data_IF_369715878883
#
_entry.id   IF_369715878883
#
_cell.length_a   1.000
_cell.length_b   1.000
_cell.length_c   1.000
_cell.angle_alpha   90.00
_cell.angle_beta   90.00
_cell.angle_gamma   90.00
#
_symmetry.space_group_name_H-M   'P 1'
#
loop_
_entity.id
_entity.type
_entity.pdbx_description
1 polymer ?
#
# COMPACT_ATOMS: atom_id res chain seq x y z
N UNK A 1 -44.17 -25.63 -39.61
CA UNK A 1 -43.41 -26.21 -40.95
C UNK A 1 -42.19 -26.42 -39.91
N UNK A 2 -41.67 -28.08 -39.91
CA UNK A 2 -41.05 -28.78 -38.49
C UNK A 2 -39.71 -28.68 -39.04
N UNK A 3 -38.77 -28.62 -38.76
CA UNK A 3 -37.68 -29.70 -38.14
C UNK A 3 -36.73 -29.33 -36.81
N UNK A 4 -36.73 -29.96 -36.09
CA UNK A 4 -36.23 -30.95 -35.35
C UNK A 4 -34.50 -30.50 -35.04
N UNK A 5 -34.66 -30.58 -33.66
CA UNK A 5 -33.36 -31.02 -32.77
C UNK A 5 -32.61 -32.36 -32.56
N UNK A 6 -31.46 -31.97 -33.19
CA UNK A 6 -30.45 -33.20 -32.48
C UNK A 6 -29.29 -32.59 -31.82
N UNK A 7 -28.76 -33.04 -30.39
CA UNK A 7 -28.33 -32.55 -29.30
C UNK A 7 -27.03 -33.67 -29.82
N UNK A 8 -25.77 -32.70 -29.76
CA UNK A 8 -24.64 -33.02 -30.04
C UNK A 8 -24.26 -34.23 -28.35
N UNK A 9 -23.87 -34.85 -28.59
CA UNK A 9 -22.82 -35.74 -27.19
C UNK A 9 -21.64 -35.28 -26.99
N UNK A 10 -21.06 -35.12 -25.97
CA UNK A 10 -19.77 -34.97 -25.25
C UNK A 10 -18.54 -35.99 -24.96
N UNK A 11 -17.99 -35.70 -25.18
CA UNK A 11 -17.19 -37.58 -25.29
C UNK A 11 -16.61 -36.85 -23.45
N UNK A 12 -16.69 -38.29 -22.49
CA UNK A 12 -16.59 -38.99 -21.64
C UNK A 12 -15.17 -38.88 -21.19
N UNK A 13 -14.98 -37.90 -19.91
CA UNK A 13 -13.45 -37.96 -19.61
C UNK A 13 -13.37 -39.34 -18.52
N UNK A 14 -11.94 -39.83 -19.19
CA UNK A 14 -11.26 -41.02 -18.33
C UNK A 14 -10.63 -39.85 -17.17
N UNK A 15 -10.77 -40.86 -16.82
CA UNK A 15 -10.04 -41.00 -14.74
C UNK A 15 -8.70 -41.04 -15.29
N UNK A 16 -7.79 -40.75 -14.38
CA UNK A 16 -6.52 -41.26 -14.39
C UNK A 16 -6.11 -42.21 -13.33
N UNK A 17 -6.75 -43.60 -13.61
CA UNK A 17 -6.50 -44.49 -12.72
C UNK A 17 -6.25 -45.74 -13.01
N UNK A 18 -6.15 -45.94 -14.46
CA UNK A 18 -5.77 -47.38 -14.82
C UNK A 18 -4.26 -46.81 -15.59
N UNK A 19 -3.06 -46.97 -15.44
CA UNK A 19 -2.27 -47.65 -16.60
C UNK A 19 -1.05 -47.80 -15.18
N UNK A 20 -0.96 -49.09 -14.98
CA UNK A 20 -0.07 -49.63 -13.70
C UNK A 20 0.05 -51.01 -13.55
N UNK A 21 -0.18 -51.63 -14.60
CA UNK A 21 0.49 -53.26 -14.44
C UNK A 21 0.92 -53.74 -16.25
N UNK A 22 2.72 -53.69 -16.33
CA UNK A 22 2.70 -54.74 -16.81
C UNK A 22 4.48 -54.17 -17.71
N UNK A 23 5.06 -54.53 -16.73
CA UNK A 23 5.85 -55.73 -17.57
C UNK A 23 7.26 -55.57 -16.92
N UNK A 24 7.49 -56.83 -16.46
CA UNK A 24 9.10 -57.04 -15.71
C UNK A 24 10.11 -57.40 -16.35
N UNK A 25 11.35 -57.35 -15.07
CA UNK A 25 13.03 -58.33 -15.34
C UNK A 25 13.67 -57.88 -16.22
N UNK A 26 14.86 -57.36 -15.78
CA UNK A 26 15.62 -57.02 -16.49
C UNK A 26 17.07 -55.92 -15.55
N UNK A 27 18.25 -56.70 -14.40
CA UNK A 27 18.64 -56.56 -13.53
C UNK A 27 19.66 -55.36 -14.22
N UNK A 28 20.27 -54.91 -13.33
CA UNK A 28 21.56 -53.77 -13.29
C UNK A 28 21.16 -52.29 -12.18
N UNK A 29 21.82 -52.84 -11.25
CA UNK A 29 21.63 -51.99 -9.77
C UNK A 29 22.74 -50.93 -10.41
N UNK A 30 22.32 -49.49 -10.43
CA UNK A 30 23.88 -48.38 -10.29
C UNK A 30 22.62 -47.39 -9.84
N UNK A 31 22.79 -47.29 -8.27
CA UNK A 31 22.33 -46.64 -7.07
C UNK A 31 23.20 -45.38 -7.30
N UNK A 32 22.21 -44.10 -8.13
CA UNK A 32 23.04 -42.93 -7.94
C UNK A 32 22.22 -42.02 -7.15
N UNK A 33 22.48 -41.81 -5.75
CA UNK A 33 21.42 -40.95 -5.03
C UNK A 33 21.09 -39.52 -5.62
N UNK A 34 19.89 -39.85 -6.14
CA UNK A 34 18.98 -38.35 -6.24
C UNK A 34 19.53 -37.57 -5.32
N UNK A 35 20.84 -36.94 -5.10
CA UNK A 35 20.28 -35.20 -4.45
C UNK A 35 18.94 -34.47 -5.06
N UNK A 36 18.18 -35.07 -4.43
CA UNK A 36 17.26 -33.91 -4.13
C UNK A 36 17.48 -33.05 -3.59
N UNK A 37 18.45 -31.74 -4.39
CA UNK A 37 18.66 -30.82 -3.20
C UNK A 37 16.97 -30.09 -3.29
N UNK A 38 16.69 -29.91 -1.81
CA UNK A 38 16.22 -28.76 -1.73
C UNK A 38 16.24 -27.55 -1.38
N UNK A 39 15.61 -26.44 -2.78
CA UNK A 39 15.63 -25.28 -2.66
C UNK A 39 15.63 -24.97 -1.40
N UNK A 40 15.82 -24.77 -0.37
CA UNK A 40 15.98 -23.88 0.78
C UNK A 40 16.34 -22.51 0.21
N UNK A 41 15.22 -21.62 -0.17
CA UNK A 41 15.26 -20.56 -0.52
C UNK A 41 16.12 -20.05 1.00
N UNK A 42 17.63 -19.82 0.43
CA UNK A 42 18.61 -18.85 0.97
C UNK A 42 18.10 -17.50 1.42
N UNK A 43 17.64 -17.79 2.77
CA UNK A 43 16.78 -16.85 3.72
C UNK A 43 18.10 -15.25 3.16
N UNK A 44 18.10 -14.57 2.34
CA UNK A 44 18.99 -13.40 2.46
C UNK A 44 19.19 -13.19 3.76
N UNK A 45 20.21 -12.98 4.08
CA UNK A 45 20.69 -11.96 5.47
C UNK A 45 20.15 -10.51 5.23
N UNK A 46 19.71 -10.22 6.50
CA UNK A 46 19.03 -8.82 6.02
C UNK A 46 20.25 -7.93 6.97
N UNK A 47 20.65 -7.04 7.00
CA UNK A 47 21.47 -6.05 7.51
C UNK A 47 20.73 -4.86 7.94
N UNK A 48 20.70 -4.41 9.18
CA UNK A 48 20.13 -3.34 9.64
C UNK A 48 20.88 -1.80 8.82
N UNK A 49 20.64 -1.24 8.56
CA UNK A 49 20.81 -0.08 7.73
C UNK A 49 19.87 1.12 8.60
N UNK A 50 20.74 2.20 8.20
CA UNK A 50 20.16 3.78 8.40
C UNK A 50 19.58 4.02 7.07
N UNK A 51 18.56 4.51 6.15
CA UNK A 51 18.02 4.93 5.51
C UNK A 51 17.44 6.35 5.68
N UNK A 52 17.57 7.62 5.09
CA UNK A 52 17.63 8.52 5.08
C UNK A 52 16.54 9.66 5.84
N UNK A 53 15.91 9.73 6.06
CA UNK A 53 13.83 10.11 6.05
C UNK A 53 14.02 9.16 7.56
N UNK A 54 13.89 8.03 7.14
CA UNK A 54 13.37 7.16 7.99
C UNK A 54 13.97 7.45 9.66
N UNK A 55 15.01 7.45 9.52
CA UNK A 55 15.94 7.77 10.77
C UNK A 55 15.09 8.76 11.93
N UNK A 56 14.21 9.65 11.52
CA UNK A 56 13.43 9.94 12.57
C UNK A 56 12.46 9.36 13.22
N UNK A 57 11.99 8.13 12.03
CA UNK A 57 10.80 7.22 12.92
C UNK A 57 11.86 6.35 13.16
N UNK A 58 12.74 6.01 14.06
CA UNK A 58 13.67 4.84 14.23
C UNK A 58 13.14 3.67 15.36
N UNK A 59 12.46 4.21 16.27
CA UNK A 59 11.70 4.12 17.59
C UNK A 59 10.32 2.73 17.09
N UNK A 60 9.77 3.30 15.79
CA UNK A 60 8.36 2.69 15.08
C UNK A 60 9.21 1.72 14.17
N UNK A 61 9.66 2.15 13.21
CA UNK A 61 10.27 1.67 11.50
C UNK A 61 11.78 1.21 11.40
N UNK A 62 11.95 -0.03 11.46
CA UNK A 62 13.05 -0.89 11.16
C UNK A 62 13.52 -0.76 9.63
N UNK A 63 14.91 -0.22 9.16
CA UNK A 63 15.36 -0.24 7.68
C UNK A 63 16.51 -1.50 7.84
N UNK A 64 16.42 -2.18 6.67
CA UNK A 64 17.28 -2.96 6.37
C UNK A 64 17.94 -2.99 4.92
N UNK A 65 19.17 -3.96 4.49
CA UNK A 65 19.23 -4.03 3.02
C UNK A 65 19.50 -6.00 3.12
N UNK A 66 18.73 -6.07 2.41
CA UNK A 66 18.72 -7.63 2.29
C UNK A 66 18.74 -7.50 0.19
N UNK A 67 19.76 -8.30 -0.26
CA UNK A 67 20.51 -8.75 -1.41
C UNK A 67 19.89 -6.58 -2.36
N UNK A 68 19.24 -6.61 -3.34
CA UNK A 68 19.07 -5.88 -3.98
C UNK A 68 17.99 -4.55 -3.54
N UNK A 69 17.39 -4.81 -1.94
CA UNK A 69 15.95 -3.83 -1.45
C UNK A 69 16.75 -3.65 -0.09
N UNK A 70 15.95 -2.25 -0.07
CA UNK A 70 15.86 -1.70 0.95
C UNK A 70 14.58 -2.18 1.93
N UNK A 71 14.42 -3.25 3.04
CA UNK A 71 13.41 -3.44 3.43
C UNK A 71 13.11 -2.52 4.41
N UNK A 72 11.90 -2.20 4.28
CA UNK A 72 11.12 -1.05 5.81
C UNK A 72 9.90 -1.93 5.89
N UNK A 73 9.91 -2.14 7.71
CA UNK A 73 9.33 -2.95 8.84
C UNK A 73 8.65 -2.04 9.53
N UNK A 74 6.83 -1.83 9.83
CA UNK A 74 6.64 -1.37 10.60
C UNK A 74 5.22 -2.17 11.31
N UNK A 75 5.49 -1.97 12.72
CA UNK A 75 4.11 -3.12 13.01
C UNK A 75 3.29 -2.01 13.69
N UNK A 76 2.40 -2.59 13.36
CA UNK A 76 0.76 -1.54 13.74
C UNK A 76 1.10 0.14 12.75
N UNK A 77 1.43 -0.04 11.78
CA UNK A 77 1.37 1.46 10.89
C UNK A 77 0.07 2.10 11.33
N UNK A 78 0.59 2.91 11.49
CA UNK A 78 -0.60 4.58 11.69
C UNK A 78 -0.26 5.69 12.11
N UNK A 79 -0.16 6.72 11.16
CA UNK A 79 0.21 8.02 11.23
C UNK A 79 -0.34 8.51 12.53
N UNK A 80 1.19 9.36 13.24
CA UNK A 80 0.72 10.08 14.49
C UNK A 80 -0.71 11.11 14.29
N UNK A 81 -0.38 12.39 13.08
CA UNK A 81 -1.66 13.07 12.99
C UNK A 81 -3.17 12.51 13.23
N UNK A 82 -4.09 13.34 13.70
CA UNK A 82 -5.64 12.92 13.18
C UNK A 82 -5.48 12.82 11.97
N UNK A 83 -6.59 11.36 11.69
CA UNK A 83 -6.99 10.76 10.17
C UNK A 83 -8.47 11.16 9.83
N UNK A 84 -9.14 10.77 8.53
CA UNK A 84 -10.06 11.06 8.28
C UNK A 84 -10.78 12.27 8.54
N UNK A 85 -9.91 13.21 9.06
CA UNK A 85 -11.42 14.54 8.81
C UNK A 85 -10.99 15.33 8.05
N UNK A 86 -12.56 16.10 7.79
CA UNK A 86 -12.65 16.64 6.73
C UNK A 86 -13.23 15.93 5.16
N UNK A 87 -13.69 14.62 5.19
CA UNK A 87 -13.37 13.55 4.26
C UNK A 87 -15.13 14.21 3.62
N UNK A 88 -15.61 14.46 3.09
CA UNK A 88 -16.65 14.64 2.71
C UNK A 88 -17.90 13.31 1.46
N UNK A 89 -15.97 12.93 1.04
CA UNK A 89 -16.98 11.55 -0.36
C UNK A 89 -16.48 10.09 0.60
N UNK A 90 -16.89 10.01 1.36
CA UNK A 90 -16.57 8.34 2.50
C UNK A 90 -17.38 7.60 1.90
N UNK A 91 -16.53 6.49 1.88
CA UNK A 91 -16.91 5.06 1.39
C UNK A 91 -17.06 4.18 3.17
N UNK A 92 -16.92 4.90 3.80
CA UNK A 92 -17.36 4.17 5.48
C UNK A 92 -16.00 3.70 6.13
N UNK A 93 -14.94 3.55 5.59
CA UNK A 93 -13.72 3.04 6.24
C UNK A 93 -13.03 3.65 7.39
N UNK A 94 -12.54 3.27 8.32
CA UNK A 94 -11.84 3.24 9.45
C UNK A 94 -10.05 3.03 9.91
N UNK A 95 -9.48 3.76 9.94
CA UNK A 95 -8.11 3.88 10.00
C UNK A 95 -7.64 2.39 10.90
N UNK A 96 -7.39 1.28 10.60
CA UNK A 96 -6.77 0.46 11.70
C UNK A 96 -5.40 -0.25 11.43
N UNK A 97 -4.56 -0.30 12.02
CA UNK A 97 -3.27 -0.52 12.01
C UNK A 97 -2.75 -1.87 10.96
N UNK A 98 -1.86 -1.62 10.38
CA UNK A 98 -1.50 -2.51 9.06
C UNK A 98 -0.17 -3.31 9.67
N UNK A 99 0.62 -4.61 9.72
CA UNK A 99 1.49 -4.27 9.77
C UNK A 99 2.42 -5.16 8.59
N UNK A 100 3.39 -4.50 8.47
CA UNK A 100 4.09 -4.16 7.50
C UNK A 100 5.81 -4.97 7.96
N UNK A 101 5.45 -6.24 8.10
CA UNK A 101 7.22 -6.94 8.63
C UNK A 101 6.98 -8.41 7.79
N UNK A 102 8.13 -8.81 7.81
CA UNK A 102 8.44 -10.12 7.18
C UNK A 102 7.72 -9.99 6.05
N UNK A 103 7.35 -10.93 5.64
CA UNK A 103 7.10 -11.12 4.01
C UNK A 103 6.37 -9.95 3.41
N UNK A 104 5.45 -9.20 4.17
CA UNK A 104 4.74 -8.29 4.33
C UNK A 104 5.65 -6.98 4.15
N UNK A 105 6.95 -6.58 4.50
CA UNK A 105 7.88 -5.67 4.93
C UNK A 105 8.20 -4.99 3.67
N UNK A 106 7.93 -3.37 2.80
CA UNK A 106 8.32 -2.88 1.89
C UNK A 106 9.50 -3.17 1.63
N UNK A 107 9.42 -2.85 0.24
CA UNK A 107 10.78 -3.22 -0.75
C UNK A 107 11.16 -2.41 -1.93
N UNK A 108 12.11 -1.45 -1.47
CA UNK A 108 12.80 -0.31 -1.98
C UNK A 108 14.03 -0.57 -2.88
N UNK A 109 13.68 -0.43 -4.08
CA UNK A 109 14.92 -0.96 -4.62
C UNK A 109 16.42 0.26 -4.33
N UNK A 110 17.50 -0.73 -4.33
CA UNK A 110 18.88 0.44 -3.54
C UNK A 110 19.86 0.58 -4.10
N UNK A 111 19.46 0.18 -5.23
CA UNK A 111 20.48 0.62 -6.69
C UNK A 111 19.56 0.91 -7.82
N UNK A 112 19.00 1.89 -7.44
CA UNK A 112 17.60 1.91 -8.74
C UNK A 112 18.32 2.58 -10.03
N UNK A 113 17.67 2.50 -11.31
CA UNK A 113 18.07 2.58 -12.32
C UNK A 113 17.30 3.08 -13.14
N UNK A 114 17.37 3.92 -14.09
CA UNK A 114 16.60 4.94 -14.59
C UNK A 114 15.84 3.84 -15.85
N UNK A 115 14.58 4.06 -15.84
CA UNK A 115 13.49 3.10 -16.85
C UNK A 115 13.67 3.81 -18.61
N UNK A 116 13.90 2.73 -19.66
CA UNK A 116 13.98 3.00 -20.84
C UNK A 116 12.69 4.00 -21.19
N UNK A 117 11.41 3.73 -20.60
CA UNK A 117 10.17 3.91 -20.79
C UNK A 117 9.90 4.31 -19.37
N UNK A 118 9.45 5.38 -18.58
CA UNK A 118 8.84 5.79 -17.57
C UNK A 118 7.40 5.37 -17.64
N UNK A 119 6.73 4.33 -16.10
CA UNK A 119 5.60 4.08 -16.49
C UNK A 119 4.80 5.51 -15.24
N UNK A 120 3.41 6.19 -16.55
CA UNK A 120 3.01 7.04 -16.13
C UNK A 120 2.32 7.00 -14.85
N UNK A 121 1.98 7.75 -13.84
CA UNK A 121 0.82 7.48 -12.92
C UNK A 121 -0.43 7.89 -13.22
N UNK A 122 -0.47 8.91 -14.92
CA UNK A 122 -1.94 9.72 -15.02
C UNK A 122 -2.32 8.52 -16.02
N UNK A 123 -1.40 7.36 -16.52
CA UNK A 123 -2.26 5.93 -17.14
C UNK A 123 -2.68 4.75 -16.09
N UNK A 124 -1.62 4.21 -15.46
CA UNK A 124 -1.16 3.19 -15.04
C UNK A 124 -1.07 3.44 -13.46
N UNK A 125 -1.16 2.49 -12.78
CA UNK A 125 -0.31 2.56 -11.16
C UNK A 125 -1.58 3.17 -10.36
N UNK A 126 -2.72 2.79 -10.56
CA UNK A 126 -3.72 3.14 -9.77
C UNK A 126 -4.47 2.03 -8.80
N UNK A 127 -3.45 1.05 -8.68
CA UNK A 127 -3.89 0.33 -7.55
C UNK A 127 -2.15 -0.46 -6.24
N UNK A 128 -2.42 -0.31 -5.32
CA UNK A 128 -1.65 -0.01 -3.90
C UNK A 128 -0.93 1.08 -4.26
N UNK A 129 0.45 1.21 -3.62
CA UNK A 129 1.44 2.59 -3.64
C UNK A 129 2.50 2.52 -4.75
N UNK A 130 2.88 3.74 -4.86
CA UNK A 130 3.60 4.34 -5.73
C UNK A 130 4.73 4.63 -4.86
N UNK A 131 4.43 5.01 -3.70
CA UNK A 131 5.80 5.10 -2.68
C UNK A 131 5.49 5.06 -1.43
N UNK A 132 6.72 5.29 -0.65
CA UNK A 132 6.75 5.32 1.04
C UNK A 132 6.77 6.13 1.70
N UNK A 133 6.44 6.64 2.51
CA UNK A 133 6.35 7.91 3.03
C UNK A 133 7.34 7.34 4.19
N UNK A 134 8.64 8.40 4.70
CA UNK A 134 9.33 7.91 5.73
C UNK A 134 8.46 7.75 7.03
N UNK A 135 7.32 8.18 7.24
CA UNK A 135 6.92 7.90 8.47
C UNK A 135 6.01 6.28 8.05
N UNK A 136 6.16 5.57 7.46
CA UNK A 136 6.05 3.83 7.50
C UNK A 136 4.53 3.99 6.76
N UNK A 137 3.78 5.30 6.05
CA UNK A 137 2.57 4.97 5.71
C UNK A 137 2.62 5.12 3.91
N UNK A 138 1.97 4.41 3.20
CA UNK A 138 2.34 4.71 2.25
C UNK A 138 1.22 5.62 0.99
N UNK A 139 2.22 5.72 0.03
CA UNK A 139 1.61 6.68 -1.13
C UNK A 139 1.20 6.20 -1.83
N UNK A 140 -0.31 6.01 -2.35
CA UNK A 140 -0.65 6.17 -3.58
C UNK A 140 -0.65 6.85 -4.90
N UNK A 141 -1.26 6.60 -5.68
CA UNK A 141 -1.40 7.60 -6.99
C UNK A 141 -2.56 8.42 -6.72
N UNK A 142 -2.32 9.75 -6.87
CA UNK A 142 -2.70 10.70 -6.79
C UNK A 142 -3.97 11.02 -7.65
N UNK A 143 -4.34 10.29 -8.87
CA UNK A 143 -5.80 9.50 -9.51
C UNK A 143 -6.55 8.18 -8.33
N UNK A 144 -7.76 8.20 -7.98
CA UNK A 144 -7.78 6.65 -7.47
C UNK A 144 -8.64 5.97 -8.86
N UNK A 145 -9.09 4.90 -8.33
CA UNK A 145 -9.11 3.52 -9.39
C UNK A 145 -10.34 4.22 -10.73
N UNK A 146 -11.44 4.92 -10.67
CA UNK A 146 -11.50 5.62 -11.46
C UNK A 146 -10.83 6.80 -12.35
N UNK A 147 -9.93 7.34 -11.74
CA UNK A 147 -9.07 8.43 -12.93
C UNK A 147 -9.33 9.79 -12.55
N UNK A 148 -9.67 9.94 -11.22
CA UNK A 148 -10.17 11.28 -10.77
C UNK A 148 -9.52 11.69 -9.35
N UNK A 149 -8.68 12.84 -9.29
CA UNK A 149 -7.88 12.93 -8.61
C UNK A 149 -8.64 13.58 -7.28
N UNK A 150 -8.15 12.41 -6.13
CA UNK A 150 -8.62 12.39 -4.66
C UNK A 150 -8.53 13.34 -3.77
N UNK A 151 -7.87 14.37 -4.26
CA UNK A 151 -7.58 15.45 -3.60
C UNK A 151 -8.92 16.63 -3.76
N UNK A 152 -9.61 16.57 -5.17
CA UNK A 152 -10.17 17.27 -5.62
C UNK A 152 -11.82 16.89 -5.55
N UNK A 153 -11.96 16.11 -4.89
CA UNK A 153 -13.22 15.43 -4.86
C UNK A 153 -13.87 14.87 -3.50
N UNK A 154 -13.15 15.40 -2.35
CA UNK A 154 -13.19 15.20 -0.86
C UNK A 154 -12.89 13.90 -0.49
N UNK A 155 -12.28 13.43 -1.14
CA UNK A 155 -11.83 11.85 -0.63
C UNK A 155 -10.29 12.01 0.63
N UNK A 156 -9.66 12.67 0.63
CA UNK A 156 -8.66 13.00 1.70
C UNK A 156 -9.01 13.97 2.92
N UNK A 157 -8.36 13.63 3.98
CA UNK A 157 -8.40 14.25 4.78
C UNK A 157 -7.35 15.49 4.98
N UNK A 158 -7.26 16.75 5.74
CA UNK A 158 -6.33 17.71 6.03
C UNK A 158 -4.96 17.16 5.94
N UNK A 159 -4.45 15.84 5.68
CA UNK A 159 -3.10 15.55 6.03
C UNK A 159 -2.99 14.70 4.31
N UNK A 160 -4.10 14.81 3.54
CA UNK A 160 -3.79 14.16 2.22
C UNK A 160 -3.82 13.09 1.95
N UNK A 161 -4.65 11.89 2.81
CA UNK A 161 -4.84 10.56 3.01
C UNK A 161 -6.02 10.30 3.20
N UNK A 162 -6.63 9.08 3.25
CA UNK A 162 -7.99 8.31 3.48
C UNK A 162 -7.57 6.79 3.65
N UNK A 163 -8.94 5.98 4.15
CA UNK A 163 -8.62 4.80 4.10
C UNK A 163 -9.07 3.93 3.03
N UNK A 164 -8.34 3.17 2.62
CA UNK A 164 -8.60 2.21 1.32
C UNK A 164 -10.08 1.20 2.04
N UNK A 165 -10.07 0.07 1.03
CA UNK A 165 -10.99 -0.77 1.28
C UNK A 165 -10.51 -2.31 1.89
N UNK A 166 -9.35 -1.77 2.62
CA UNK A 166 -8.77 -2.69 3.81
C UNK A 166 -8.54 -1.85 4.92
N UNK A 167 -9.00 -0.81 4.91
CA UNK A 167 -9.06 0.15 6.18
C UNK A 167 -7.56 0.44 6.19
N UNK A 168 -6.94 0.05 5.45
CA UNK A 168 -5.30 0.87 5.29
C UNK A 168 -5.50 2.55 5.20
N UNK A 169 -4.90 2.88 6.18
CA UNK A 169 -4.93 4.50 5.80
C UNK A 169 -3.22 4.74 4.90
N UNK A 170 -3.43 5.73 3.45
CA UNK A 170 -2.68 5.73 3.20
C UNK A 170 -2.74 7.49 2.24
N UNK A 171 -1.58 7.99 1.86
CA UNK A 171 -1.47 9.52 1.40
C UNK A 171 -1.74 9.42 0.05
N UNK A 172 -2.45 10.25 -0.62
CA UNK A 172 -2.62 10.64 -2.33
C UNK A 172 -1.95 11.75 -2.87
N UNK A 173 -1.69 12.71 -1.63
CA UNK A 173 -0.86 13.76 -1.98
C UNK A 173 0.95 13.80 -1.27
N UNK A 174 1.48 14.53 -0.85
CA UNK A 174 3.08 14.40 -0.70
C UNK A 174 2.67 14.97 0.62
N UNK A 175 3.49 14.08 1.49
CA UNK A 175 2.88 14.45 3.20
C UNK A 175 4.08 15.75 3.37
N UNK A 176 4.19 16.72 2.81
CA UNK A 176 4.80 17.44 2.91
C UNK A 176 5.06 18.47 4.75
N UNK A 177 4.55 18.14 5.49
CA UNK A 177 4.17 18.02 7.04
C UNK A 177 5.50 17.26 7.45
N UNK A 178 6.49 16.30 6.99
CA UNK A 178 7.12 15.57 7.71
C UNK A 178 8.36 15.69 7.06
N UNK A 179 8.63 17.04 6.38
CA UNK A 179 9.61 17.77 5.82
C UNK A 179 10.25 18.56 7.52
N UNK A 180 9.47 19.12 8.18
CA UNK A 180 9.70 19.70 9.50
C UNK A 180 9.75 18.54 10.70
N UNK A 181 10.04 17.28 10.24
CA UNK A 181 10.09 16.17 11.16
C UNK A 181 11.39 15.96 10.79
N UNK A 182 11.60 15.50 9.22
CA UNK A 182 12.75 14.73 9.00
C UNK A 182 14.30 16.14 9.04
N UNK A 183 13.51 17.67 8.53
CA UNK A 183 14.53 18.74 7.90
C UNK A 183 14.72 18.63 6.83
N UNK A 184 15.17 19.67 6.15
CA UNK A 184 15.62 20.34 4.94
C UNK A 184 16.21 19.39 4.19
N UNK A 185 17.20 18.50 4.54
CA UNK A 185 18.23 17.85 3.96
C UNK A 185 17.57 15.98 3.72
N UNK A 186 16.42 16.16 4.61
CA UNK A 186 16.55 14.38 4.70
C UNK A 186 14.94 14.43 3.11
N UNK A 187 14.99 13.20 2.48
CA UNK A 187 13.60 13.12 2.05
C UNK A 187 12.63 12.53 3.04
N UNK A 188 11.28 13.10 2.51
CA UNK A 188 9.91 12.64 2.92
C UNK A 188 9.70 11.18 2.97
N UNK A 189 9.73 10.58 1.86
CA UNK A 189 9.30 9.90 1.28
C UNK A 189 10.15 8.84 0.37
N UNK A 190 10.13 7.33 0.02
CA UNK A 190 10.91 6.75 -1.34
C UNK A 190 9.95 6.79 -2.24
N UNK A 191 9.84 6.64 -3.78
CA UNK A 191 9.34 6.29 -4.80
C UNK A 191 9.67 4.49 -4.95
N UNK A 192 8.54 3.40 -5.01
CA UNK A 192 8.91 1.79 -5.06
C UNK A 192 9.42 1.78 -6.50
N UNK A 193 10.61 2.68 -7.19
CA UNK A 193 11.12 2.76 -7.90
C UNK A 193 12.63 2.76 -7.90
N UNK A 194 12.91 3.21 -6.33
CA UNK A 194 13.78 3.43 -5.27
C UNK A 194 14.58 5.00 -5.21
N UNK A 195 14.14 5.73 -5.97
CA UNK A 195 14.45 7.14 -6.22
C UNK A 195 13.83 8.15 -4.93
N UNK A 196 14.38 8.56 -3.87
CA UNK A 196 14.39 9.50 -2.92
C UNK A 196 13.13 10.54 -3.51
N UNK A 197 12.15 10.95 -2.51
CA UNK A 197 11.28 12.28 -2.77
C UNK A 197 11.71 12.94 -1.46
N UNK A 198 11.96 14.54 -2.01
CA UNK A 198 12.18 15.53 -1.05
C UNK A 198 10.87 16.17 -0.93
N UNK A 199 10.44 16.96 0.00
CA UNK A 199 9.99 18.35 0.34
C UNK A 199 10.12 19.57 -0.83
N UNK A 200 9.78 21.03 0.05
CA UNK A 200 10.27 22.44 -1.01
C UNK A 200 11.74 22.32 -1.22
N UNK A 201 12.37 21.56 -0.99
CA UNK A 201 14.04 22.11 -0.60
C UNK A 201 14.81 20.73 -1.20
N UNK A 202 15.81 20.81 -2.16
CA UNK A 202 16.77 20.06 -2.71
C UNK A 202 18.02 19.18 -1.53
N UNK A 203 18.63 18.40 -1.69
CA UNK A 203 19.15 17.69 -0.59
C UNK A 203 20.01 18.27 0.47
N UNK A 204 20.84 19.59 -0.32
CA UNK A 204 21.74 20.74 0.12
C UNK A 204 21.10 21.76 1.21
N UNK A 205 19.35 21.99 0.85
CA UNK A 205 18.63 22.51 2.09
C UNK A 205 18.59 23.54 1.24
N UNK A 206 18.47 24.26 0.43
CA UNK A 206 18.00 24.98 -0.91
C UNK A 206 16.96 25.19 -1.24
N UNK A 207 16.13 25.75 -1.31
CA UNK A 207 14.99 25.69 -2.57
C UNK A 207 15.08 24.74 -3.38
N UNK A 208 13.90 24.35 -3.65
CA UNK A 208 13.70 23.62 -5.03
C UNK A 208 14.02 24.00 -6.40
N UNK A 209 14.33 23.13 -7.36
CA UNK A 209 14.20 23.76 -8.17
C UNK A 209 13.30 23.57 -9.19
N UNK A 210 13.08 23.93 -10.49
CA UNK A 210 11.92 23.78 -11.16
C UNK A 210 12.53 22.21 -12.14
N UNK A 211 11.01 21.81 -11.85
CA UNK A 211 10.51 19.94 -11.91
C UNK A 211 10.59 19.51 -13.08
N UNK A 212 10.82 18.39 -14.06
CA UNK A 212 10.55 18.10 -15.31
C UNK A 212 9.05 17.53 -14.92
N UNK A 213 8.19 18.39 -15.88
CA UNK A 213 6.77 17.92 -15.75
C UNK A 213 6.57 16.21 -16.37
N UNK A 214 7.06 15.85 -17.05
CA UNK A 214 7.21 14.61 -17.40
C UNK A 214 7.01 13.08 -16.05
N UNK A 215 8.06 14.05 -15.27
CA UNK A 215 8.33 12.55 -14.20
C UNK A 215 8.23 13.50 -12.69
N UNK A 216 7.99 14.70 -12.34
CA UNK A 216 8.02 15.72 -11.45
C UNK A 216 9.12 15.33 -9.98
N UNK A 217 10.38 14.82 -11.04
CA UNK A 217 11.17 15.06 -10.52
C UNK A 217 12.54 16.01 -11.45
N UNK A 218 13.75 15.78 -10.63
CA UNK A 218 14.99 16.07 -11.97
C UNK A 218 16.28 15.88 -11.50
N UNK A 219 17.45 15.60 -12.33
CA UNK A 219 18.64 15.98 -12.43
C UNK A 219 19.33 17.09 -11.44
N UNK A 220 19.85 16.23 -9.98
CA UNK A 220 20.53 17.37 -9.64
C UNK A 220 21.85 16.67 -9.27
N UNK A 221 22.98 17.50 -9.40
CA UNK A 221 24.26 17.17 -8.85
C UNK A 221 24.59 15.63 -9.56
N UNK A 222 24.01 15.35 -10.64
CA UNK A 222 24.08 13.96 -11.43
C UNK A 222 23.66 12.87 -10.50
N UNK A 223 22.56 13.19 -9.79
CA UNK A 223 21.60 12.18 -9.03
C UNK A 223 20.23 12.93 -9.33
N UNK A 224 19.12 11.61 -9.82
CA UNK A 224 18.35 11.92 -9.94
C UNK A 224 17.19 11.53 -8.19
N UNK A 225 16.43 12.77 -8.57
CA UNK A 225 15.39 12.76 -6.76
C UNK A 225 14.12 12.88 -7.63
N UNK A 226 12.59 12.68 -6.70
CA UNK A 226 11.61 13.23 -7.19
C UNK A 226 11.17 14.26 -5.88
N UNK A 227 10.20 15.57 -5.97
CA UNK A 227 9.46 16.46 -5.34
C UNK A 227 8.41 16.14 -4.73
N UNK A 228 8.10 16.32 -3.58
CA UNK A 228 6.63 16.62 -2.96
C UNK A 228 6.09 18.15 -3.53
N UNK A 229 5.08 18.38 -3.81
CA UNK A 229 4.34 19.79 -4.15
C UNK A 229 2.92 19.31 -3.65
N UNK A 230 2.48 20.79 -3.49
CA UNK A 230 0.79 21.23 -2.98
C UNK A 230 0.17 20.96 -3.99
N UNK A 231 0.36 20.86 -5.57
CA UNK A 231 -0.16 20.57 -6.93
C UNK A 231 0.26 19.12 -7.43
N UNK A 232 -1.09 18.26 -8.18
CA UNK A 232 -0.74 17.52 -9.25
C UNK A 232 0.43 17.44 -10.14
N UNK A 233 1.12 16.35 -10.41
CA UNK A 233 0.73 15.22 -9.93
C UNK A 233 1.21 15.13 -8.13
N UNK A 234 1.24 15.59 -7.18
CA UNK A 234 1.83 16.08 -6.11
C UNK A 234 2.94 14.99 -5.53
N UNK A 235 3.28 13.78 -5.91
CA UNK A 235 4.62 13.28 -6.05
C UNK A 235 5.00 12.86 -7.30
N UNK A 236 4.70 11.82 -8.15
CA UNK A 236 5.54 11.26 -9.27
C UNK A 236 4.27 11.20 -10.40
N UNK A 237 4.84 12.08 -11.21
CA UNK A 237 4.18 11.97 -12.80
C UNK A 237 4.41 10.66 -13.24
N UNK A 238 5.51 9.97 -13.26
CA UNK A 238 5.96 8.85 -13.81
C UNK A 238 7.22 8.09 -12.94
N UNK A 239 6.82 7.24 -13.20
CA UNK A 239 8.67 6.05 -12.33
C UNK A 239 9.56 5.98 -13.48
N UNK A 240 10.57 7.44 -12.92
CA UNK A 240 11.46 7.66 -13.69
C UNK A 240 12.60 6.01 -13.78
N UNK A 241 12.56 5.44 -12.73
CA UNK A 241 13.43 4.10 -12.42
C UNK A 241 12.49 2.83 -12.73
N UNK A 242 13.41 2.26 -12.94
CA UNK A 242 12.82 0.49 -13.92
C UNK A 242 11.80 -0.08 -12.06
N UNK A 243 10.72 -0.70 -12.46
CA UNK A 243 9.51 -0.81 -11.76
C UNK A 243 8.83 -2.00 -12.49
N UNK A 244 8.51 -3.36 -11.66
CA UNK A 244 7.92 -4.10 -12.00
C UNK A 244 6.51 -4.01 -11.96
N UNK A 245 5.32 -3.96 -12.76
CA UNK A 245 4.18 -3.67 -12.59
C UNK A 245 2.81 -5.08 -13.20
N UNK A 246 2.25 -5.71 -12.00
CA UNK A 246 1.30 -6.37 -12.40
C UNK A 246 0.30 -5.93 -11.98
N UNK A 247 -0.88 -6.28 -12.70
CA UNK A 247 -2.77 -5.79 -12.24
C UNK A 247 -2.60 -4.43 -11.77
N UNK A 248 -1.58 -3.69 -12.66
CA UNK A 248 -1.64 -2.06 -12.15
C UNK A 248 -1.20 -1.62 -11.15
N UNK A 249 -0.61 -2.50 -10.21
CA UNK A 249 0.61 -1.97 -8.95
C UNK A 249 1.56 -2.35 -9.65
N UNK A 250 2.86 -1.54 -8.61
CA UNK A 250 4.00 -1.70 -8.63
C UNK A 250 4.46 -3.74 -7.66
N UNK A 251 5.01 -4.02 -8.21
CA UNK A 251 5.59 -5.21 -7.20
C UNK A 251 6.92 -5.40 -7.11
N UNK A 252 7.64 -6.33 -6.23
CA UNK A 252 6.89 -6.38 -4.91
C UNK A 252 6.83 -5.78 -4.29
N UNK A 253 5.16 -5.09 -3.37
CA UNK A 253 5.22 -4.47 -2.32
C UNK A 253 4.11 -5.37 -0.97
N UNK A 254 4.01 -4.87 -0.16
CA UNK A 254 2.60 -5.39 0.67
C UNK A 254 1.70 -4.94 0.67
N UNK A 255 0.52 -5.84 0.35
CA UNK A 255 -0.71 -6.43 0.12
C UNK A 255 -1.73 -7.00 1.29
N UNK A 256 -2.08 -6.11 2.09
CA UNK A 256 -2.36 -6.55 3.13
C UNK A 256 -3.48 -6.83 2.94
N UNK A 257 -4.47 -8.06 3.49
CA UNK A 257 -5.62 -8.53 3.39
C UNK A 257 -6.46 -8.04 4.26
N UNK A 258 -8.27 -7.31 3.69
CA UNK A 258 -8.83 -6.79 4.28
C UNK A 258 -9.67 -7.20 5.51
N UNK A 259 -9.85 -6.88 6.56
CA UNK A 259 -10.42 -7.70 7.74
C UNK A 259 -11.95 -7.54 8.15
N UNK A 260 -12.40 -6.66 7.09
CA UNK A 260 -14.01 -6.96 6.80
C UNK A 260 -14.34 -6.62 5.35
N UNK A 261 -15.71 -6.72 4.53
CA UNK A 261 -16.04 -6.58 3.01
C UNK A 261 -15.53 -4.83 3.01
N UNK A 262 -15.36 -4.50 1.87
CA UNK A 262 -15.49 -2.98 1.37
C UNK A 262 -16.98 -2.58 1.74
N UNK A 263 -17.53 -1.18 2.24
CA UNK A 263 -18.23 -0.97 2.61
C UNK A 263 -19.15 0.33 1.13
N UNK A 264 -19.81 0.36 1.08
CA UNK A 264 -20.57 1.61 -0.02
C UNK A 264 -20.19 3.09 0.62
N UNK A 265 -20.56 3.87 0.03
CA UNK A 265 -19.95 5.27 -0.15
C UNK A 265 -21.21 5.76 1.10
N UNK A 266 -20.89 6.91 1.66
CA UNK A 266 -21.81 6.87 2.40
C UNK A 266 -22.23 8.79 2.24
N UNK A 267 -23.22 8.96 1.24
CA UNK A 267 -23.34 10.33 0.45
C UNK A 267 -23.96 11.50 1.65
N UNK A 268 -23.09 12.52 1.45
CA UNK A 268 -23.68 13.60 2.27
C UNK A 268 -23.13 13.55 3.82
N UNK A 269 -22.32 12.28 3.90
CA UNK A 269 -21.37 12.19 5.22
C UNK A 269 -20.28 12.96 5.05
N UNK A 270 -19.88 14.17 6.39
CA UNK A 270 -18.40 14.68 6.57
C UNK A 270 -18.34 14.54 7.73
N UNK A 271 -17.09 13.38 7.62
CA UNK A 271 -16.20 13.38 9.24
C UNK A 271 -15.92 14.36 9.75
N UNK A 272 -16.26 14.65 11.04
CA UNK A 272 -16.02 15.76 11.74
C UNK A 272 -14.67 15.81 13.17
N UNK A 273 -14.62 14.59 13.22
CA UNK A 273 -13.48 14.00 14.45
C UNK A 273 -12.64 12.68 14.43
N UNK A 274 -11.86 12.91 14.79
CA UNK A 274 -11.22 11.42 14.39
C UNK A 274 -10.11 11.52 16.06
N UNK A 275 -9.90 10.79 16.89
CA UNK A 275 -9.30 10.24 18.03
C UNK A 275 -8.64 9.73 18.23
N UNK A 276 -6.93 9.56 18.83
CA UNK A 276 -7.05 8.03 19.53
C UNK A 276 -7.16 7.78 20.87
N UNK A 277 -7.85 7.08 21.49
CA UNK A 277 -8.16 6.91 23.04
C UNK A 277 -7.23 5.54 23.65
N UNK A 278 -6.61 5.29 23.34
CA UNK A 278 -5.01 4.17 23.33
C UNK A 278 -4.51 3.72 23.06
N UNK A 279 -3.57 2.83 22.88
CA UNK A 279 -2.84 2.09 21.75
C UNK A 279 -3.87 1.38 20.78
N UNK A 280 -4.68 1.17 21.18
CA UNK A 280 -6.18 0.04 19.90
C UNK A 280 -7.01 0.82 20.13
N UNK A 281 -7.61 1.77 20.62
CA UNK A 281 -9.21 2.14 20.84
C UNK A 281 -8.59 3.98 19.76
N UNK A 282 -10.58 3.89 19.09
CA UNK A 282 -10.51 5.01 18.26
C UNK A 282 -12.02 5.59 18.36
N UNK A 283 -12.03 6.81 18.10
CA UNK A 283 -13.29 7.74 18.07
C UNK A 283 -13.08 8.11 16.74
N UNK A 284 -14.12 7.88 16.06
CA UNK A 284 -14.39 8.91 14.63
C UNK A 284 -15.76 9.17 14.80
N UNK A 285 -16.12 10.34 14.52
CA UNK A 285 -17.45 11.14 14.77
C UNK A 285 -17.17 11.76 13.24
N UNK A 286 -19.05 11.71 12.69
CA UNK A 286 -19.12 11.66 11.46
C UNK A 286 -20.50 12.78 11.33
N UNK A 287 -20.87 13.70 10.44
CA UNK A 287 -22.08 14.51 10.60
C UNK A 287 -22.98 13.58 8.98
N UNK A 288 -24.51 13.89 9.34
CA UNK A 288 -25.21 13.09 8.08
C UNK A 288 -26.77 13.87 8.72
N UNK A 289 -26.73 14.73 7.63
CA UNK A 289 -27.94 15.13 7.55
C UNK A 289 -28.34 16.08 8.57
N UNK A 290 -27.12 16.60 9.21
CA UNK A 290 -27.25 17.60 10.35
C UNK A 290 -27.23 17.33 11.84
N UNK A 291 -27.46 15.55 11.81
CA UNK A 291 -26.97 15.08 13.14
C UNK A 291 -25.87 14.16 13.18
N UNK A 292 -25.31 13.77 14.63
CA UNK A 292 -23.96 13.62 14.56
C UNK A 292 -24.13 11.72 15.26
N UNK A 293 -23.23 11.12 14.36
CA UNK A 293 -22.91 9.20 14.38
C UNK A 293 -21.57 9.72 14.74
N UNK A 294 -21.52 8.62 15.92
CA UNK A 294 -20.09 8.17 16.64
C UNK A 294 -19.65 6.38 15.98
N UNK A 295 -18.70 6.31 15.74
CA UNK A 295 -17.79 5.21 15.48
C UNK A 295 -16.65 5.27 17.04
N UNK A 296 -16.45 4.35 17.78
CA UNK A 296 -15.84 3.78 18.68
C UNK A 296 -15.61 2.34 18.16
N UNK A 297 -14.29 2.04 18.45
CA UNK A 297 -14.05 1.06 17.97
C UNK A 297 -12.68 0.67 18.41
N UNK A 298 -12.05 -0.70 19.00
CA UNK A 298 -10.80 -1.30 19.46
C UNK A 298 -10.56 -2.31 17.69
N UNK A 299 -8.75 -1.68 17.60
CA UNK A 299 -7.82 -2.28 16.38
C UNK A 299 -6.79 -2.35 16.68
N UNK A 300 -6.63 -4.12 16.60
CA UNK A 300 -5.27 -4.30 16.67
C UNK A 300 -5.18 -5.02 15.04
N UNK A 301 -3.66 -5.46 14.65
CA UNK A 301 -3.49 -6.24 13.71
C UNK A 301 -3.94 -7.44 13.16
N UNK A 302 -4.48 -7.50 14.23
CA UNK A 302 -5.65 -9.21 13.82
C UNK A 302 -6.67 -9.02 14.42
N UNK A 303 -7.92 -7.66 15.03
CA UNK A 303 -9.07 -8.36 15.19
C UNK A 303 -9.56 -6.23 15.18
N UNK A 304 -10.74 -6.24 14.49
CA UNK A 304 -11.37 -5.12 14.66
C UNK A 304 -13.22 -5.21 15.25
N UNK A 305 -13.32 -4.52 16.95
CA UNK A 305 -14.36 -4.76 17.43
C UNK A 305 -15.11 -2.98 17.23
N UNK A 306 -16.28 -3.22 16.50
CA UNK A 306 -16.80 -1.36 16.29
C UNK A 306 -18.09 -1.52 17.36
N UNK A 307 -18.36 -0.58 17.67
CA UNK A 307 -19.63 0.32 18.07
C UNK A 307 -20.24 1.52 17.28
N UNK A 308 -21.24 1.22 16.46
CA UNK A 308 -21.97 2.22 16.15
C UNK A 308 -23.36 3.08 16.69
N UNK A 309 -22.71 4.12 16.79
CA UNK A 309 -23.49 4.94 17.94
C UNK A 309 -24.96 6.24 17.15
N UNK A 310 -25.86 6.09 16.77
CA UNK A 310 -26.81 6.75 16.74
C UNK A 310 -27.05 8.10 17.05
N UNK A 311 -27.80 9.05 16.41
CA UNK A 311 -28.26 10.31 17.40
C UNK A 311 -29.47 10.17 18.35
N UNK A 312 -30.06 9.19 18.22
CA UNK A 312 -30.68 8.76 19.30
C UNK A 312 -29.93 7.82 20.41
N UNK A 313 -29.21 7.32 20.43
CA UNK A 313 -28.37 7.14 21.19
C UNK A 313 -28.30 5.29 20.52
N UNK A 314 -29.28 4.82 19.97
CA UNK A 314 -28.99 3.55 19.43
C UNK A 314 -27.56 3.00 19.10
N UNK A 315 -27.41 1.58 19.75
CA UNK A 315 -25.45 1.06 19.20
C UNK A 315 -26.31 0.16 18.57
N UNK A 316 -25.40 -0.73 17.11
CA UNK A 316 -24.82 -1.68 16.89
C UNK A 316 -23.40 -2.17 17.01
N UNK A 317 -23.12 -3.04 17.12
CA UNK A 317 -22.00 -3.94 17.32
C UNK A 317 -21.47 -4.77 16.24
N UNK A 318 -20.49 -4.66 15.61
CA UNK A 318 -20.44 -5.24 14.71
C UNK A 318 -18.25 -5.95 15.13
N UNK A 319 -18.17 -7.44 14.74
CA UNK A 319 -16.56 -7.71 15.56
C UNK A 319 -15.98 -8.52 13.79
N UNK A 320 -14.86 -8.46 13.77
CA UNK A 320 -13.97 -9.07 12.62
C UNK A 320 -12.66 -9.39 13.20
N UNK A 321 -12.30 -10.39 12.51
CA UNK A 321 -11.10 -11.18 12.68
C UNK A 321 -10.20 -11.25 11.15
N UNK A 322 -8.59 -10.49 11.40
CA UNK A 322 -7.92 -10.66 10.17
C UNK A 322 -7.47 -12.36 9.36
N UNK A 323 -8.03 -12.60 8.72
CA UNK A 323 -7.50 -14.00 8.35
C UNK A 323 -6.18 -14.42 8.78
N UNK A 324 -5.86 -15.57 9.09
CA UNK A 324 -4.36 -16.27 8.65
C UNK A 324 -3.41 -15.85 7.76
N UNK A 325 -2.81 -15.43 8.23
CA UNK A 325 -1.33 -15.09 6.44
C UNK A 325 -0.86 -16.58 6.41
#
# INVERSE_FOLDING_TARGET
MYHHDHPVALPNARTRRQILAAMGLGAGALLLPALVGSAEAAVMAKKQVKLPGFSAFRESIKTYRSGQWYLVEYVGALPAHAMMVGITNWQQQVPIPQDYTGSMAWHIPARPRPAASPVSTATSLRRQAIALAVNGIPIFNALNNRGEDSNTIGELDDWGGHCGRGDDYHYHVAPLHLQSIVGDKAPIAYALDGYPIYGSTEPNGTPMQALDAATHGHIWRGEFHYHGTDSYPYTCAAMYGQVTVADDMITPQPVPPPMRQATAPLPGAVITGFARQGADRYHLEYQLAGKTYLIDYIATTTSLDMTFTSPDGATRQERYSRPPR
#
